data_IF_705230671606
#
_entry.id   IF_705230671606
#
_cell.length_a   1.000
_cell.length_b   1.000
_cell.length_c   1.000
_cell.angle_alpha   90.00
_cell.angle_beta   90.00
_cell.angle_gamma   90.00
#
_symmetry.space_group_name_H-M   'P 1'
#
loop_
_entity.id
_entity.type
_entity.pdbx_description
1 polymer ?
#
# COMPACT_ATOMS: atom_id res chain seq x y z
N UNK A 1 -16.32 2.88 7.09
CA UNK A 1 -15.47 3.84 6.37
C UNK A 1 -14.62 3.55 6.02
N UNK A 2 -14.31 2.89 4.87
CA UNK A 2 -12.65 2.52 4.67
C UNK A 2 -11.66 3.94 4.16
N UNK A 3 -10.64 3.63 5.00
CA UNK A 3 -9.53 4.47 4.78
C UNK A 3 -8.32 4.06 4.42
N UNK A 4 -7.61 4.98 4.40
CA UNK A 4 -6.18 4.47 4.31
C UNK A 4 -5.24 3.83 5.06
N UNK A 5 -4.69 2.60 5.36
CA UNK A 5 -4.32 2.31 6.49
C UNK A 5 -3.03 2.71 6.77
N UNK A 6 -2.37 3.47 6.00
CA UNK A 6 -1.15 3.93 6.23
C UNK A 6 -0.92 5.77 6.57
N UNK A 7 -2.07 6.71 5.89
CA UNK A 7 -2.12 7.97 6.45
C UNK A 7 -3.37 8.52 7.07
N UNK A 8 -4.27 7.30 7.04
CA UNK A 8 -5.71 7.97 7.44
C UNK A 8 -6.43 8.09 7.12
N UNK A 9 -6.38 9.18 5.98
CA UNK A 9 -7.36 9.65 5.04
C UNK A 9 -8.02 9.14 4.14
N UNK A 10 -9.31 9.49 3.47
CA UNK A 10 -10.61 8.92 3.09
C UNK A 10 -10.11 9.15 1.73
N UNK A 11 -9.51 9.67 0.47
CA UNK A 11 -8.38 9.79 -0.48
C UNK A 11 -8.44 8.48 -0.94
N UNK A 12 -9.28 7.52 -0.92
CA UNK A 12 -9.09 6.21 -1.30
C UNK A 12 -10.33 6.36 -2.61
N UNK A 13 -9.93 5.22 -3.64
CA UNK A 13 -10.65 4.77 -4.73
C UNK A 13 -10.64 3.30 -5.02
N UNK A 14 -11.98 3.17 -5.11
CA UNK A 14 -12.24 1.59 -5.23
C UNK A 14 -11.73 1.38 -6.77
N UNK A 15 -10.81 0.30 -6.55
CA UNK A 15 -10.17 -0.19 -8.06
C UNK A 15 -10.71 -1.77 -8.04
N UNK A 16 -10.78 -2.33 -7.22
CA UNK A 16 -11.35 -3.87 -7.29
C UNK A 16 -12.37 -4.33 -6.26
N UNK A 17 -13.05 -5.44 -5.85
CA UNK A 17 -13.50 -6.47 -5.14
C UNK A 17 -12.40 -6.26 -3.96
N UNK A 18 -12.85 -5.54 -2.93
CA UNK A 18 -12.49 -5.49 -1.25
C UNK A 18 -10.70 -5.12 -1.71
N UNK A 19 -10.88 -4.09 -3.15
CA UNK A 19 -9.00 -3.53 -3.25
C UNK A 19 -9.42 -1.54 -3.43
N UNK A 20 -8.47 -0.89 -2.35
CA UNK A 20 -8.56 0.42 -2.50
C UNK A 20 -6.95 0.61 -2.94
N UNK A 21 -7.13 2.20 -3.71
CA UNK A 21 -5.81 2.55 -4.02
C UNK A 21 -5.92 4.15 -3.02
N UNK A 22 -5.05 4.39 -2.63
CA UNK A 22 -4.46 5.82 -2.22
C UNK A 22 -3.89 6.60 -3.04
N UNK A 23 -4.62 8.11 -3.40
CA UNK A 23 -3.43 8.88 -4.30
C UNK A 23 -2.35 9.33 -3.37
N UNK A 24 -2.55 9.47 -2.18
CA UNK A 24 -1.97 10.77 -1.34
C UNK A 24 -0.86 9.50 -1.33
N UNK A 25 -0.32 8.16 -0.87
CA UNK A 25 0.51 7.49 -0.37
C UNK A 25 1.05 6.89 -1.79
N UNK A 26 -0.10 6.60 -3.01
CA UNK A 26 0.64 5.91 -3.58
C UNK A 26 0.56 4.11 -3.84
N UNK A 27 -0.29 3.92 -2.48
CA UNK A 27 -0.33 2.34 -2.10
C UNK A 27 -1.93 1.88 -2.83
N UNK A 28 -1.61 0.81 -2.86
CA UNK A 28 -3.04 -0.18 -3.09
C UNK A 28 -3.24 -1.43 -1.83
N UNK A 29 -4.19 -1.24 -1.32
CA UNK A 29 -3.97 -2.58 -0.29
C UNK A 29 -5.77 -2.72 -0.49
N UNK A 30 -5.38 -4.18 0.14
CA UNK A 30 -6.65 -5.46 0.14
C UNK A 30 -7.15 -5.95 1.27
N UNK A 31 -8.63 -5.60 1.47
CA UNK A 31 -9.48 -5.56 2.94
C UNK A 31 -10.13 -6.87 2.97
N UNK A 32 -9.40 -8.06 3.42
CA UNK A 32 -10.07 -9.54 3.24
C UNK A 32 -10.60 -9.74 4.44
N UNK A 33 -11.65 -8.93 5.27
CA UNK A 33 -12.05 -9.50 6.73
C UNK A 33 -11.08 -8.74 7.61
N UNK A 34 -10.78 -9.18 8.54
CA UNK A 34 -9.25 -9.03 9.11
C UNK A 34 -7.92 -8.84 8.59
N UNK A 35 -7.76 -9.10 7.52
CA UNK A 35 -6.63 -9.00 6.83
C UNK A 35 -6.37 -8.00 5.76
N UNK A 36 -5.49 -6.96 6.18
CA UNK A 36 -5.54 -5.64 5.09
C UNK A 36 -3.97 -6.27 4.50
N UNK A 37 -3.74 -6.50 3.22
CA UNK A 37 -2.62 -6.66 2.55
C UNK A 37 -2.28 -5.00 2.15
N UNK A 38 -0.81 -4.48 2.09
CA UNK A 38 -0.91 -3.06 1.52
C UNK A 38 0.47 -3.30 0.32
N UNK A 39 -0.03 -2.52 -0.84
CA UNK A 39 1.27 -2.97 -2.06
C UNK A 39 1.64 -1.51 -2.26
N UNK A 40 3.17 -1.27 -2.04
CA UNK A 40 3.34 0.76 -3.07
C UNK A 40 3.07 0.26 -4.39
N UNK A 41 2.71 1.30 -5.15
CA UNK A 41 2.92 1.22 -6.49
C UNK A 41 3.79 2.27 -6.60
N UNK A 42 4.78 1.58 -7.42
CA UNK A 42 6.07 2.09 -8.27
C UNK A 42 5.27 2.79 -9.26
N UNK A 43 6.73 4.00 -9.73
CA UNK A 43 6.25 5.49 -10.97
C UNK A 43 5.83 4.64 -11.95
N UNK A 44 6.54 2.68 -12.23
CA UNK A 44 6.59 2.45 -12.97
C UNK A 44 5.03 1.19 -13.29
N UNK A 45 4.13 1.14 -12.18
CA UNK A 45 2.60 0.75 -11.79
C UNK A 45 3.28 -0.38 -11.14
N UNK A 46 4.49 -0.97 -10.96
CA UNK A 46 4.20 -2.21 -10.34
C UNK A 46 4.13 -1.95 -8.93
N UNK A 47 3.67 -3.64 -8.32
CA UNK A 47 3.09 -3.77 -7.00
C UNK A 47 4.23 -3.97 -6.25
N UNK A 48 4.68 -3.72 -5.39
CA UNK A 48 5.86 -4.13 -4.09
C UNK A 48 5.03 -4.27 -2.59
N UNK A 49 5.22 -5.36 -2.36
CA UNK A 49 4.72 -5.19 -0.33
C UNK A 49 5.11 -3.98 0.21
N UNK A 50 4.46 -3.30 0.91
CA UNK A 50 4.81 -2.17 1.44
C UNK A 50 5.20 -2.49 2.95
N UNK A 51 6.56 -1.86 3.09
CA UNK A 51 6.66 -2.42 4.47
C UNK A 51 6.88 -1.02 5.17
N UNK A 52 6.64 -0.55 6.47
CA UNK A 52 6.57 0.17 7.04
C UNK A 52 7.77 1.15 7.19
N UNK A 53 8.85 -0.07 7.30
CA UNK A 53 10.23 -0.08 7.90
C UNK A 53 11.33 0.27 6.74
N UNK A 54 10.74 0.25 5.43
CA UNK A 54 11.45 0.27 4.30
C UNK A 54 12.16 1.79 3.80
N UNK A 55 11.90 2.63 4.33
CA UNK A 55 12.74 4.21 4.31
C UNK A 55 13.72 3.97 4.70
N UNK A 56 14.56 2.84 5.54
CA UNK A 56 15.84 2.80 6.42
C UNK A 56 16.54 1.06 5.50
N UNK A 57 16.31 0.74 4.28
CA UNK A 57 16.64 -0.30 3.71
C UNK A 57 17.03 -0.03 2.61
N UNK A 58 17.68 0.74 2.06
CA UNK A 58 18.83 0.52 1.20
C UNK A 58 20.22 -0.03 1.83
N UNK A 59 20.46 -1.00 1.27
CA UNK A 59 21.63 -1.55 1.26
C UNK A 59 21.46 -2.78 2.65
N UNK A 60 20.92 -3.84 2.35
CA UNK A 60 21.62 -4.99 2.72
C UNK A 60 20.56 -6.36 2.18
N UNK A 61 21.08 -6.81 1.45
CA UNK A 61 20.87 -8.01 0.52
C UNK A 61 22.22 -7.22 -0.52
N UNK A 62 23.61 -8.79 -0.37
CA UNK A 62 23.35 -9.65 -0.13
C UNK A 62 24.76 -9.91 0.17
N UNK A 63 25.70 -10.82 0.77
CA UNK A 63 27.30 -11.18 0.83
C UNK A 63 28.09 -11.44 1.99
#
# INVERSE_FOLDING_TARGET
>A
MTACPVCGQRTIGKVGTDQYYCSECCVEFLVRGENVKIFNVETDGTLTLYNPLQDTAVNLQEG
#
